data_IF_834114944623
#
_entry.id   IF_834114944623
#
_cell.length_a   1.000
_cell.length_b   1.000
_cell.length_c   1.000
_cell.angle_alpha   90.00
_cell.angle_beta   90.00
_cell.angle_gamma   90.00
#
_symmetry.space_group_name_H-M   'P 1'
#
loop_
_entity.id
_entity.type
_entity.pdbx_description
1 polymer ?
#
# COMPACT_ATOMS: atom_id res chain seq x y z
N UNK A 1 -17.09 0.92 -6.91
CA UNK A 1 -15.37 -0.20 -6.17
C UNK A 1 -15.30 -0.99 -7.44
N UNK A 2 -15.89 -2.03 -6.93
CA UNK A 2 -15.60 -2.90 -8.35
C UNK A 2 -15.43 -2.76 -9.89
N UNK A 3 -16.47 -1.92 -10.38
CA UNK A 3 -17.09 -1.29 -11.59
C UNK A 3 -15.51 -0.38 -12.11
N UNK A 4 -15.05 0.36 -11.42
CA UNK A 4 -14.24 1.15 -11.37
C UNK A 4 -13.37 0.62 -11.50
N UNK A 5 -12.44 -0.69 -10.63
CA UNK A 5 -11.08 -1.13 -10.97
C UNK A 5 -11.13 -1.95 -11.94
N UNK A 6 -12.23 -2.45 -12.66
CA UNK A 6 -12.32 -3.26 -13.97
C UNK A 6 -12.32 -2.74 -14.90
N UNK A 7 -12.68 -0.98 -15.14
CA UNK A 7 -12.65 -0.27 -16.07
C UNK A 7 -10.68 0.57 -16.28
N UNK A 8 -10.50 0.47 -14.99
CA UNK A 8 -8.92 1.05 -14.88
C UNK A 8 -8.01 -0.19 -15.61
N UNK A 9 -8.37 -1.36 -15.41
CA UNK A 9 -7.62 -2.66 -15.35
C UNK A 9 -7.38 -2.93 -16.99
N UNK A 10 -9.02 -2.62 -17.41
CA UNK A 10 -8.63 -2.84 -18.75
C UNK A 10 -8.12 -1.54 -19.54
N UNK A 11 -8.04 -0.39 -19.12
CA UNK A 11 -7.73 0.74 -19.42
C UNK A 11 -8.53 1.55 -20.38
N UNK A 12 -9.94 1.10 -19.71
CA UNK A 12 -11.03 1.80 -20.82
C UNK A 12 -11.14 3.60 -19.96
N UNK A 13 -10.48 4.24 -20.30
CA UNK A 13 -10.41 5.54 -20.04
C UNK A 13 -11.87 6.38 -20.33
N UNK A 14 -12.54 6.02 -20.98
CA UNK A 14 -14.21 6.30 -21.52
C UNK A 14 -15.07 5.79 -20.47
N UNK A 15 -15.25 5.04 -19.94
CA UNK A 15 -15.74 3.73 -18.96
C UNK A 15 -15.14 4.69 -17.60
N UNK A 16 -14.60 4.60 -17.15
CA UNK A 16 -14.28 5.62 -15.95
C UNK A 16 -14.07 6.92 -15.81
N UNK A 17 -14.71 7.62 -16.90
CA UNK A 17 -15.06 8.81 -17.14
C UNK A 17 -16.68 9.07 -16.60
N UNK A 18 -17.53 7.74 -16.93
CA UNK A 18 -18.88 7.53 -16.94
C UNK A 18 -18.99 7.26 -15.70
N UNK A 19 -18.92 6.27 -15.35
CA UNK A 19 -18.20 5.59 -13.92
C UNK A 19 -18.74 7.14 -12.80
N UNK A 20 -17.50 7.69 -12.85
CA UNK A 20 -17.34 8.86 -11.94
C UNK A 20 -17.97 9.91 -11.97
N UNK A 21 -19.18 10.18 -13.33
CA UNK A 21 -19.69 10.99 -13.86
C UNK A 21 -21.34 10.57 -12.65
N UNK A 22 -21.53 9.31 -12.96
CA UNK A 22 -22.66 8.80 -11.97
C UNK A 22 -22.10 8.56 -10.60
N UNK A 23 -21.03 8.55 -9.72
CA UNK A 23 -20.66 8.74 -8.77
C UNK A 23 -19.35 9.21 -8.66
N UNK A 24 -19.56 11.00 -8.18
CA UNK A 24 -18.47 11.52 -8.12
C UNK A 24 -17.72 11.55 -6.75
N UNK A 25 -18.56 10.67 -6.17
CA UNK A 25 -17.45 10.05 -4.94
C UNK A 25 -16.12 9.43 -5.05
N UNK A 26 -16.32 8.53 -5.82
CA UNK A 26 -15.42 8.20 -6.95
C UNK A 26 -14.28 8.81 -6.87
N UNK A 27 -14.21 9.79 -7.75
CA UNK A 27 -13.64 10.29 -8.23
C UNK A 27 -12.13 11.07 -8.03
N UNK A 28 -11.55 10.56 -6.29
CA UNK A 28 -10.60 10.71 -5.48
C UNK A 28 -9.67 8.97 -5.53
N UNK A 29 -10.60 8.46 -5.31
CA UNK A 29 -9.95 6.87 -5.83
C UNK A 29 -9.53 6.96 -7.17
N UNK A 30 -10.19 7.15 -7.89
CA UNK A 30 -9.76 6.89 -9.80
C UNK A 30 -8.98 7.59 -10.10
N UNK A 31 -8.46 9.03 -9.52
CA UNK A 31 -7.69 9.78 -9.78
C UNK A 31 -5.92 8.95 -8.90
N UNK A 32 -6.45 8.44 -7.78
CA UNK A 32 -5.52 7.67 -6.61
C UNK A 32 -4.90 6.77 -7.82
N UNK A 33 -5.63 5.72 -7.87
CA UNK A 33 -5.24 4.75 -8.68
C UNK A 33 -5.30 4.58 -10.28
N UNK A 34 -5.10 5.35 -10.33
CA UNK A 34 -4.95 5.62 -12.01
C UNK A 34 -3.68 6.96 -12.30
N UNK A 35 -2.77 7.56 -10.62
CA UNK A 35 -1.80 8.61 -10.64
C UNK A 35 -1.66 10.01 -10.94
N UNK A 36 -3.21 10.28 -10.86
CA UNK A 36 -3.39 11.64 -12.29
C UNK A 36 -3.31 12.96 -10.87
N UNK A 37 -2.00 13.03 -10.56
CA UNK A 37 -1.70 14.35 -9.88
C UNK A 37 -2.37 15.59 -9.55
N UNK A 38 -2.75 16.05 -11.28
CA UNK A 38 -3.47 17.12 -11.82
C UNK A 38 -4.84 17.33 -11.23
N UNK A 39 -5.70 16.21 -11.22
CA UNK A 39 -7.21 15.64 -10.97
C UNK A 39 -6.94 15.68 -9.27
N UNK A 40 -5.86 15.18 -8.70
CA UNK A 40 -5.65 14.89 -7.38
C UNK A 40 -5.97 16.40 -6.28
N UNK A 41 -4.86 17.39 -7.02
CA UNK A 41 -4.88 18.32 -6.65
C UNK A 41 -5.71 19.16 -6.80
N UNK A 42 -6.47 19.35 -7.66
CA UNK A 42 -7.95 20.06 -8.22
C UNK A 42 -8.69 19.77 -7.01
N UNK A 43 -8.73 18.47 -6.72
CA UNK A 43 -9.97 17.75 -5.90
C UNK A 43 -9.48 18.07 -4.25
N UNK A 44 -8.53 17.89 -3.95
CA UNK A 44 -8.01 18.32 -2.84
C UNK A 44 -8.20 19.78 -1.94
N UNK A 45 -7.54 20.45 -3.21
CA UNK A 45 -7.85 21.96 -2.93
C UNK A 45 -9.21 22.07 -3.09
N UNK A 46 -9.96 22.30 -3.59
CA UNK A 46 -11.91 21.99 -3.36
C UNK A 46 -12.27 21.72 -1.75
N UNK A 47 -11.85 20.53 -2.08
CA UNK A 47 -12.49 19.45 -0.51
C UNK A 47 -11.05 18.74 0.34
N UNK A 48 -10.62 19.39 1.03
CA UNK A 48 -9.60 18.44 2.17
C UNK A 48 -10.07 17.51 2.53
N UNK A 49 -11.64 17.29 2.60
CA UNK A 49 -11.83 15.81 3.45
C UNK A 49 -11.67 14.54 3.08
N UNK A 50 -11.31 14.74 1.50
CA UNK A 50 -11.06 13.43 0.32
C UNK A 50 -9.69 13.58 0.60
N UNK A 51 -8.97 13.83 1.04
CA UNK A 51 -7.72 12.74 1.46
C UNK A 51 -8.04 11.98 2.88
N UNK A 52 -9.16 11.98 3.39
CA UNK A 52 -9.53 11.08 4.54
C UNK A 52 -10.82 10.30 3.89
N UNK A 53 -11.20 10.23 2.99
CA UNK A 53 -12.50 9.95 1.92
C UNK A 53 -12.15 8.29 2.17
N UNK A 54 -12.76 7.20 2.32
CA UNK A 54 -13.10 5.85 2.28
C UNK A 54 -13.85 4.83 1.26
N UNK A 55 -13.17 3.98 1.09
CA UNK A 55 -13.56 3.48 -0.21
C UNK A 55 -14.92 2.25 0.03
N UNK A 56 -15.84 1.93 -0.44
CA UNK A 56 -16.58 1.10 0.02
C UNK A 56 -15.82 -0.66 0.65
N UNK A 57 -14.69 -0.60 0.38
CA UNK A 57 -13.77 -1.29 0.75
C UNK A 57 -12.81 -1.18 1.74
N UNK A 58 -12.92 -0.07 2.83
CA UNK A 58 -12.56 0.62 3.53
C UNK A 58 -10.87 1.30 3.25
N UNK A 59 -10.90 1.62 1.89
CA UNK A 59 -9.27 2.19 1.64
C UNK A 59 -9.50 3.19 1.40
N UNK A 60 -8.33 4.62 1.89
CA UNK A 60 -8.32 5.74 1.24
C UNK A 60 -7.56 5.83 0.15
N UNK A 61 -7.86 6.76 0.01
CA UNK A 61 -6.75 7.18 -1.63
C UNK A 61 -5.36 7.31 -1.29
N UNK A 62 -4.62 7.41 -0.46
CA UNK A 62 -3.30 7.10 0.00
C UNK A 62 -3.48 5.61 -0.05
N UNK A 63 -3.95 4.62 0.35
CA UNK A 63 -3.97 3.30 0.58
C UNK A 63 -3.65 2.93 -1.27
N UNK A 64 -4.97 3.60 -1.45
CA UNK A 64 -5.00 3.21 -2.85
C UNK A 64 -3.90 3.30 -4.37
N UNK A 65 -3.34 4.74 -4.32
CA UNK A 65 -2.25 4.90 -4.28
C UNK A 65 -1.12 4.41 -4.69
N UNK A 66 -0.92 3.90 -3.28
CA UNK A 66 0.28 2.98 -2.55
C UNK A 66 0.18 1.58 -3.39
N UNK A 67 -0.94 1.22 -2.84
CA UNK A 67 -1.12 -0.13 -3.66
C UNK A 67 -1.08 -0.76 -4.76
N UNK A 68 -0.88 0.33 -6.02
CA UNK A 68 -1.06 0.14 -7.57
C UNK A 68 0.44 1.25 -7.57
N UNK A 69 1.09 1.37 -6.88
CA UNK A 69 3.02 2.23 -7.14
C UNK A 69 2.74 3.53 -7.90
N UNK A 70 1.75 4.18 -7.71
CA UNK A 70 1.48 5.61 -7.90
C UNK A 70 2.25 6.55 -7.08
N UNK A 71 3.74 6.55 -7.30
CA UNK A 71 4.64 7.52 -6.43
C UNK A 71 4.36 8.54 -6.32
N UNK A 72 4.29 9.50 -7.59
CA UNK A 72 4.05 10.98 -7.45
C UNK A 72 2.77 11.42 -6.99
N UNK A 73 1.77 10.40 -6.97
CA UNK A 73 0.47 10.15 -6.23
C UNK A 73 0.55 10.57 -4.88
N UNK A 74 1.22 9.48 -4.34
CA UNK A 74 1.91 9.31 -2.79
C UNK A 74 2.19 10.25 -2.19
N UNK A 75 3.35 10.48 -3.02
CA UNK A 75 4.01 11.97 -2.47
C UNK A 75 2.85 13.49 -2.71
N UNK A 76 2.32 13.94 -3.54
CA UNK A 76 1.04 14.66 -3.71
C UNK A 76 0.44 14.62 -2.59
N UNK A 77 -0.59 13.29 -1.82
CA UNK A 77 -1.26 13.05 -1.08
C UNK A 77 -0.11 13.06 0.11
N UNK A 78 0.68 12.56 0.51
CA UNK A 78 1.24 13.20 1.73
C UNK A 78 1.43 14.67 2.12
N UNK A 79 2.27 15.46 0.88
CA UNK A 79 2.28 16.69 1.17
C UNK A 79 1.03 17.62 0.84
N UNK A 80 0.04 16.87 0.65
CA UNK A 80 -1.41 17.70 1.24
C UNK A 80 -2.38 17.51 2.76
N UNK A 81 -1.40 16.96 3.53
CA UNK A 81 -2.00 16.18 4.59
C UNK A 81 -2.44 14.92 4.81
N UNK A 82 -2.43 13.84 3.72
CA UNK A 82 -2.77 12.55 4.18
C UNK A 82 -1.63 12.12 5.01
N UNK A 83 -2.54 11.74 6.25
CA UNK A 83 -1.87 10.41 7.22
C UNK A 83 -1.34 9.35 6.65
N UNK A 84 -0.14 9.37 6.90
CA UNK A 84 0.63 7.89 6.74
C UNK A 84 0.60 7.08 7.40
N UNK A 85 0.07 7.35 8.69
CA UNK A 85 0.04 6.10 9.60
C UNK A 85 -1.54 5.71 9.31
N UNK A 86 -2.68 6.46 8.68
CA UNK A 86 -3.96 6.08 8.55
C UNK A 86 -3.99 4.50 8.09
N UNK A 87 -5.60 3.91 9.30
CA UNK A 87 -5.75 2.63 9.02
C UNK A 87 -6.65 2.05 8.09
N UNK A 88 -7.07 1.94 7.29
CA UNK A 88 -8.06 1.41 7.01
C UNK A 88 -9.10 0.62 7.51
N UNK A 89 -10.26 0.89 7.00
CA UNK A 89 -11.69 0.51 8.05
C UNK A 89 -11.53 -0.98 7.54
N UNK A 90 -10.97 -1.44 6.75
CA UNK A 90 -11.15 -2.74 6.38
C UNK A 90 -10.99 -3.72 7.57
N UNK A 91 -11.47 -5.17 7.14
CA UNK A 91 -11.04 -5.86 8.79
C UNK A 91 -9.33 -6.10 8.91
N UNK A 92 -8.64 -6.02 7.75
CA UNK A 92 -6.96 -6.25 8.02
C UNK A 92 -6.47 -4.62 8.70
N UNK A 93 -7.37 -3.56 8.74
CA UNK A 93 -6.77 -2.50 9.32
C UNK A 93 -5.44 -2.16 9.10
N UNK A 94 -5.04 -2.33 7.63
CA UNK A 94 -3.96 -2.10 6.82
C UNK A 94 -3.38 -0.56 6.91
N UNK A 95 -2.06 -0.08 6.90
CA UNK A 95 -1.66 1.05 6.77
C UNK A 95 -1.32 0.77 5.20
N UNK A 96 -1.03 2.28 4.49
CA UNK A 96 -0.80 2.65 3.18
C UNK A 96 1.00 1.93 2.70
N UNK A 97 1.53 1.77 3.94
CA UNK A 97 3.14 0.90 3.84
C UNK A 97 2.51 -0.65 3.68
N UNK A 98 1.78 -0.97 4.14
CA UNK A 98 1.29 -2.58 3.50
C UNK A 98 0.95 -3.04 2.33
N UNK A 99 0.13 -1.58 2.11
CA UNK A 99 -0.53 -1.93 0.71
C UNK A 99 0.78 -1.96 -0.49
N UNK A 100 1.34 -0.97 -0.01
CA UNK A 100 2.88 -0.67 -0.79
C UNK A 100 3.28 -1.93 -1.21
N UNK A 101 4.08 -2.80 -0.07
CA UNK A 101 4.32 -4.19 -0.30
C UNK A 101 3.69 -5.21 -0.55
N UNK A 102 2.25 -5.10 -0.23
CA UNK A 102 1.31 -6.08 -0.49
C UNK A 102 1.48 -5.41 -2.62
N UNK A 103 1.65 -4.70 -2.85
CA UNK A 103 1.54 -3.71 -4.62
C UNK A 103 3.21 -4.07 -4.95
N UNK A 104 3.83 -5.14 -4.37
CA UNK A 104 5.86 -4.93 -4.59
C UNK A 104 6.15 -3.42 -5.52
N UNK A 105 5.86 -2.55 -4.52
CA UNK A 105 6.29 -0.72 -5.06
C UNK A 105 7.34 -0.49 -4.14
N UNK A 106 8.67 -0.85 -3.81
CA UNK A 106 9.62 -0.72 -3.01
C UNK A 106 10.15 0.92 -3.28
N UNK A 107 9.84 2.06 -4.00
CA UNK A 107 9.96 3.28 -4.65
C UNK A 107 8.96 3.80 -3.49
N UNK A 108 7.46 3.81 -3.67
CA UNK A 108 6.20 3.79 -2.32
C UNK A 108 6.72 3.81 -0.90
N UNK A 109 6.90 2.71 -1.06
CA UNK A 109 7.76 1.83 0.53
C UNK A 109 8.65 2.62 1.23
N UNK A 110 9.73 3.60 0.31
CA UNK A 110 10.49 3.99 0.85
C UNK A 110 9.67 6.12 1.01
N UNK A 111 8.82 6.62 0.04
CA UNK A 111 8.15 7.37 0.09
C UNK A 111 7.47 7.85 1.52
N UNK A 112 6.80 6.48 1.94
CA UNK A 112 6.10 6.59 2.80
C UNK A 112 6.47 6.15 4.23
N UNK A 113 8.30 5.41 4.53
CA UNK A 113 8.89 5.92 5.34
C UNK A 113 9.46 7.03 5.82
N UNK A 114 9.69 7.98 4.34
CA UNK A 114 10.39 8.85 4.44
C UNK A 114 9.95 10.04 4.83
N UNK A 115 8.25 9.64 5.35
CA UNK A 115 7.15 10.73 5.52
C UNK A 115 6.41 9.97 7.16
N UNK A 116 7.89 8.83 7.47
CA UNK A 116 7.26 8.79 8.87
C UNK A 116 6.38 7.75 9.20
N UNK A 117 6.25 7.01 7.93
CA UNK A 117 5.19 5.56 8.37
C UNK A 117 6.57 4.53 9.16
N UNK A 118 5.55 3.90 10.40
CA UNK A 118 6.17 2.90 10.79
C UNK A 118 6.62 1.57 10.31
N UNK A 119 7.49 1.85 9.95
CA UNK A 119 8.08 0.30 9.41
C UNK A 119 7.72 -0.98 9.77
N UNK A 120 7.24 -0.96 11.25
CA UNK A 120 7.31 -2.10 11.50
C UNK A 120 5.97 -2.34 12.25
N UNK A 121 4.89 -1.11 11.23
CA UNK A 121 3.42 -1.44 11.77
C UNK A 121 3.15 -2.49 11.50
N UNK A 122 1.84 -3.13 12.36
CA UNK A 122 1.08 -4.09 12.30
C UNK A 122 -0.13 -3.70 11.84
N UNK A 123 -0.33 -4.50 10.59
CA UNK A 123 -2.61 -5.03 10.53
C UNK A 123 -2.76 -5.60 11.55
N UNK A 124 -4.23 -5.75 11.68
CA UNK A 124 -4.77 -6.94 12.27
C UNK A 124 -4.27 -8.36 11.99
N UNK A 125 -4.45 -9.32 12.60
CA UNK A 125 -4.03 -10.32 12.74
C UNK A 125 -1.82 -10.37 12.90
N UNK A 126 -1.52 -8.97 13.16
CA UNK A 126 -0.15 -8.80 13.74
C UNK A 126 0.42 -9.40 12.40
N UNK A 127 0.38 -9.18 11.01
CA UNK A 127 1.30 -8.91 10.16
C UNK A 127 1.88 -7.83 10.00
N UNK A 128 3.00 -7.68 8.99
CA UNK A 128 3.84 -6.70 9.19
C UNK A 128 3.76 -6.17 7.73
N UNK A 129 5.03 -5.19 6.93
CA UNK A 129 5.12 -5.03 5.48
C UNK A 129 5.75 -5.79 5.25
N UNK A 130 6.86 -6.66 6.00
CA UNK A 130 7.98 -7.35 5.93
C UNK A 130 7.46 -8.69 5.47
N UNK A 131 6.22 -9.43 6.23
CA UNK A 131 6.24 -10.06 5.72
C UNK A 131 5.07 -10.47 4.57
N UNK A 132 4.07 -9.24 4.18
CA UNK A 132 3.86 -9.16 3.11
C UNK A 132 4.69 -8.98 1.99
N UNK A 133 5.85 -8.71 1.76
CA UNK A 133 6.94 -8.83 0.61
C UNK A 133 7.48 -9.73 1.01
N UNK A 134 7.80 -10.78 2.07
CA UNK A 134 8.31 -12.06 1.68
C UNK A 134 7.28 -13.04 1.51
N UNK A 135 5.91 -12.98 1.10
CA UNK A 135 5.24 -13.94 1.13
C UNK A 135 5.00 -13.64 -0.39
N UNK A 136 4.96 -12.36 -0.79
CA UNK A 136 5.15 -12.78 -2.58
C UNK A 136 6.52 -12.61 -3.19
N UNK A 137 7.84 -12.86 -2.24
CA UNK A 137 9.20 -12.92 -3.22
C UNK A 137 9.81 -12.20 -3.31
N UNK A 138 9.18 -10.64 -2.88
CA UNK A 138 9.21 -9.50 -3.36
C UNK A 138 10.97 -8.82 -2.70
N UNK A 139 11.91 -9.39 -2.96
CA UNK A 139 13.18 -8.90 -2.88
C UNK A 139 13.40 -7.23 -2.82
N UNK A 140 13.00 -6.75 -3.46
CA UNK A 140 13.23 -5.20 -3.43
C UNK A 140 12.49 -4.66 -2.35
N UNK A 141 11.43 -4.75 -2.34
CA UNK A 141 10.51 -4.24 -0.79
C UNK A 141 10.90 -4.63 0.08
N UNK A 142 11.22 -6.05 0.34
CA UNK A 142 11.85 -6.45 1.24
C UNK A 142 13.43 -5.97 1.93
N UNK A 143 14.33 -5.84 0.92
CA UNK A 143 15.42 -4.95 1.18
C UNK A 143 15.08 -3.46 1.36
N UNK A 144 14.20 -2.43 1.02
CA UNK A 144 13.73 -1.29 1.02
C UNK A 144 13.29 -1.09 2.86
N UNK A 145 12.34 -2.27 3.27
CA UNK A 145 11.83 -2.46 4.38
C UNK A 145 13.46 -2.83 5.59
N UNK A 146 13.94 -3.85 5.21
CA UNK A 146 15.22 -4.28 6.28
C UNK A 146 16.39 -2.99 6.27
N UNK A 147 16.33 -2.24 5.35
CA UNK A 147 17.44 -1.47 5.17
C UNK A 147 17.15 -0.09 6.23
N UNK A 148 15.47 0.09 6.32
CA UNK A 148 14.93 1.34 7.08
C UNK A 148 14.19 0.55 8.91
N UNK A 149 14.98 -1.00 9.13
CA UNK A 149 14.94 -1.06 10.31
C UNK A 149 13.77 -1.85 10.39
N UNK A 150 13.09 -2.83 9.50
CA UNK A 150 12.25 -3.80 9.51
C UNK A 150 12.56 -4.76 10.76
N UNK A 151 12.03 -5.18 11.49
CA UNK A 151 12.38 -6.59 12.49
C UNK A 151 11.86 -8.02 11.68
N UNK A 152 13.43 -8.41 11.39
CA UNK A 152 12.71 -9.87 10.40
C UNK A 152 12.37 -10.83 11.32
N UNK A 153 12.38 -10.71 12.72
CA UNK A 153 11.81 -11.68 13.46
C UNK A 153 10.67 -11.74 13.99
N UNK A 154 9.75 -10.45 13.47
CA UNK A 154 8.61 -10.29 13.71
C UNK A 154 7.45 -11.08 13.19
N UNK A 155 6.85 -11.51 14.37
CA UNK A 155 5.87 -12.57 14.56
C UNK A 155 4.61 -12.06 14.19
N UNK A 156 3.49 -12.71 13.50
CA UNK A 156 2.37 -12.39 13.22
C UNK A 156 1.46 -13.56 14.53
N UNK A 157 0.17 -12.79 15.16
CA UNK A 157 -0.81 -13.47 15.81
C UNK A 157 -0.91 -15.00 15.09
N UNK A 158 -0.64 -15.84 14.31
CA UNK A 158 -0.82 -17.10 13.77
C UNK A 158 0.74 -17.68 13.67
N UNK A 159 2.02 -16.79 14.67
CA UNK A 159 3.17 -17.25 14.36
C UNK A 159 4.07 -17.17 13.54
N UNK A 160 4.01 -16.82 12.34
CA UNK A 160 4.25 -17.24 11.19
C UNK A 160 5.50 -15.75 11.11
N UNK A 161 6.88 -16.05 10.97
CA UNK A 161 7.49 -14.84 10.25
C UNK A 161 7.91 -14.50 9.40
N UNK A 162 8.52 -13.51 8.64
CA UNK A 162 8.53 -13.44 7.15
C UNK A 162 9.46 -14.44 6.31
N UNK A 163 10.51 -15.43 7.53
CA UNK A 163 11.26 -16.36 7.11
C UNK A 163 10.14 -17.98 6.51
N UNK A 164 9.10 -18.29 7.70
CA UNK A 164 8.18 -18.98 7.13
C UNK A 164 6.90 -18.74 6.09
N UNK A 165 7.18 -17.46 6.08
CA UNK A 165 5.86 -17.46 4.62
C UNK A 165 6.80 -17.98 3.16
N UNK A 166 8.37 -17.14 3.37
CA UNK A 166 9.36 -17.23 2.14
C UNK A 166 9.63 -18.77 1.83
N UNK A 167 9.69 -19.36 3.04
CA UNK A 167 9.69 -20.77 3.25
C UNK A 167 8.21 -21.52 2.74
N UNK A 168 7.32 -21.29 3.01
CA UNK A 168 5.93 -21.93 2.73
C UNK A 168 5.56 -21.73 0.87
N UNK A 169 6.24 -20.96 0.52
CA UNK A 169 5.70 -20.22 -0.90
C UNK A 169 7.13 -20.51 -1.42
N UNK A 170 8.10 -21.42 -0.91
CA UNK A 170 9.48 -21.67 -2.31
C UNK A 170 9.99 -20.52 -2.62
N UNK A 171 10.02 -19.58 -1.61
CA UNK A 171 11.11 -18.23 -2.30
C UNK A 171 12.17 -18.26 -1.91
N UNK A 172 13.29 -18.98 -2.37
CA UNK A 172 14.65 -19.27 -2.21
C UNK A 172 15.82 -18.13 -1.81
N UNK A 173 15.35 -16.69 -2.97
CA UNK A 173 16.19 -15.75 -2.35
C UNK A 173 15.76 -15.31 -1.88
N UNK A 174 14.11 -14.95 -1.09
CA UNK A 174 13.74 -14.20 0.00
C UNK A 174 14.21 -15.19 1.24
N UNK A 175 14.29 -16.35 1.18
CA UNK A 175 14.50 -17.11 2.44
C UNK A 175 16.61 -16.80 2.57
N UNK A 176 17.06 -16.39 1.51
CA UNK A 176 18.62 -16.16 1.22
C UNK A 176 18.53 -14.73 1.98
N UNK A 177 18.06 -13.99 1.84
CA UNK A 177 18.27 -12.60 2.17
C UNK A 177 17.55 -12.76 3.36
N UNK A 178 17.08 -13.21 3.87
CA UNK A 178 16.22 -12.92 5.31
C UNK A 178 17.49 -13.82 6.40
N UNK A 179 17.97 -14.82 6.19
CA UNK A 179 18.56 -15.70 6.84
C UNK A 179 20.13 -14.16 7.10
N UNK A 180 20.41 -14.08 5.61
CA UNK A 180 21.51 -12.83 5.58
C UNK A 180 21.07 -11.78 6.38
N UNK A 181 20.30 -11.49 6.92
CA UNK A 181 19.56 -10.85 7.81
C UNK A 181 19.11 -10.78 9.28
N UNK A 182 19.89 -12.09 9.82
CA UNK A 182 19.45 -12.89 11.11
C UNK A 182 18.15 -13.48 11.27
N UNK A 183 17.23 -13.62 10.56
CA UNK A 183 16.17 -14.47 10.17
C UNK A 183 16.78 -15.44 10.61
N UNK A 184 15.32 -16.27 11.44
CA UNK A 184 15.69 -17.93 11.82
C UNK A 184 14.21 -18.11 12.21
N UNK A 185 13.95 -19.90 12.20
CA UNK A 185 13.08 -20.40 12.76
C UNK A 185 12.73 -20.40 14.38
#
# INVERSE_FOLDING_TARGET
MKELFEAIRAGDSSRVVEIVAADPSLGIFAAAIQGDCARLETMVAGNRALLTAVSTDGWTPLHLAAFFGKVDAVRLLLNKGAQVGARSTNPMQNMALHAAAAGRHADVIKVLIDHGAPVNARQHGGWTPLQAAAQNGDLESARMLISNGADVQARAENNQTALDLALTKGHQAMVDLLESNGASL
#
